data_IF_369862537570
#
_entry.id   IF_369862537570
#
_cell.length_a   1.000
_cell.length_b   1.000
_cell.length_c   1.000
_cell.angle_alpha   90.00
_cell.angle_beta   90.00
_cell.angle_gamma   90.00
#
_symmetry.space_group_name_H-M   'P 1'
#
loop_
_entity.id
_entity.type
_entity.pdbx_description
1 polymer ?
#
# COMPACT_ATOMS: atom_id res chain seq x y z
N UNK A 1 0.19 22.99 19.80
CA UNK A 1 0.77 21.94 19.34
C UNK A 1 1.27 22.61 18.07
N UNK A 2 2.79 22.93 18.32
CA UNK A 2 3.40 23.34 16.72
C UNK A 2 3.47 22.16 16.25
N UNK A 3 3.14 21.73 14.61
CA UNK A 3 3.62 20.27 14.29
C UNK A 3 4.21 20.59 12.85
N UNK A 4 5.16 20.09 12.73
CA UNK A 4 6.10 20.07 11.15
C UNK A 4 5.41 18.48 10.93
N UNK A 5 5.16 18.66 9.69
CA UNK A 5 4.31 17.25 8.97
C UNK A 5 5.10 16.68 8.06
N UNK A 6 5.29 15.93 7.61
CA UNK A 6 6.23 14.80 6.62
C UNK A 6 5.85 13.90 6.01
N UNK A 7 5.49 13.64 4.79
CA UNK A 7 5.10 12.57 4.07
C UNK A 7 4.82 12.73 2.61
N UNK A 8 4.33 12.20 1.53
CA UNK A 8 4.23 12.30 0.41
C UNK A 8 2.41 11.54 -0.69
N UNK A 9 2.67 10.60 0.39
CA UNK A 9 1.37 9.61 0.02
C UNK A 9 -0.29 10.16 0.14
N UNK A 10 -1.19 9.56 -0.29
CA UNK A 10 -2.55 9.86 -0.23
C UNK A 10 -2.70 10.27 0.81
N UNK A 11 -2.38 8.75 1.57
CA UNK A 11 -2.38 8.87 2.88
C UNK A 11 -2.01 9.94 4.27
N UNK A 12 -0.43 10.12 3.95
CA UNK A 12 -0.24 11.32 4.45
C UNK A 12 -1.08 12.54 4.38
N UNK A 13 -1.67 12.60 2.92
CA UNK A 13 -2.87 13.80 2.71
C UNK A 13 -4.05 13.73 3.88
N UNK A 14 -4.90 12.68 4.14
CA UNK A 14 -5.72 12.25 4.63
C UNK A 14 -5.51 12.60 6.29
N UNK A 15 -4.22 12.12 6.85
CA UNK A 15 -3.64 12.06 8.30
C UNK A 15 -3.38 13.53 8.48
N UNK A 16 -2.51 14.37 7.66
CA UNK A 16 -3.01 15.69 8.08
C UNK A 16 -4.17 16.65 7.49
N UNK A 17 -5.27 16.52 7.01
CA UNK A 17 -6.66 16.78 6.62
C UNK A 17 -7.43 16.72 7.95
N UNK A 18 -6.64 15.39 8.94
CA UNK A 18 -7.58 15.02 10.32
C UNK A 18 -6.66 16.17 11.29
N UNK A 19 -5.26 16.45 11.34
CA UNK A 19 -4.66 17.68 12.08
C UNK A 19 -5.02 18.61 11.62
N UNK A 20 -5.44 18.93 10.38
CA UNK A 20 -6.23 20.50 10.34
C UNK A 20 -7.46 20.81 10.53
N UNK A 21 -8.34 19.69 11.21
CA UNK A 21 -8.99 19.90 11.86
C UNK A 21 -9.70 19.85 13.00
N UNK A 22 -8.30 19.95 13.75
CA UNK A 22 -7.98 20.03 14.97
C UNK A 22 -7.50 21.47 15.40
N UNK A 23 -8.39 22.52 16.29
CA UNK A 23 -7.92 23.85 16.62
C UNK A 23 -6.61 24.02 17.31
N UNK A 24 -6.39 22.77 18.02
CA UNK A 24 -5.13 22.81 19.27
C UNK A 24 -3.93 22.58 18.32
N UNK A 25 -3.92 22.13 17.01
CA UNK A 25 -2.84 22.09 16.40
C UNK A 25 -2.57 23.24 14.99
N UNK A 26 -1.16 23.39 14.85
CA UNK A 26 -0.72 25.00 14.16
C UNK A 26 0.03 23.96 13.57
N UNK A 27 -0.18 23.61 12.20
CA UNK A 27 0.76 23.20 11.01
C UNK A 27 2.01 24.67 10.68
N UNK A 28 3.09 24.18 11.08
CA UNK A 28 4.27 25.22 10.63
C UNK A 28 5.16 25.26 9.84
N UNK A 29 4.86 23.68 9.08
CA UNK A 29 5.60 23.21 7.94
C UNK A 29 5.34 21.91 7.22
N UNK A 30 5.48 21.75 6.03
CA UNK A 30 5.26 20.43 5.32
C UNK A 30 6.61 20.10 4.68
N UNK A 31 6.63 19.18 4.42
CA UNK A 31 8.08 18.17 3.82
C UNK A 31 7.35 16.93 2.99
N UNK A 32 7.87 17.43 2.22
CA UNK A 32 7.46 16.24 0.96
C UNK A 32 8.50 15.80 -0.21
N UNK A 33 8.43 14.67 -0.69
CA UNK A 33 9.12 14.60 -1.60
C UNK A 33 9.44 14.97 -3.01
N UNK A 34 10.23 15.55 -3.67
CA UNK A 34 10.84 16.25 -4.81
C UNK A 34 9.36 15.46 -6.16
N UNK A 35 9.26 16.55 -6.76
CA UNK A 35 8.64 16.51 -7.82
C UNK A 35 9.50 15.41 -8.90
N UNK A 36 8.94 14.62 -9.20
CA UNK A 36 8.87 13.08 -10.02
C UNK A 36 8.06 13.18 -11.87
N UNK A 37 9.09 12.57 -12.77
CA UNK A 37 8.55 12.11 -14.01
C UNK A 37 7.65 11.55 -13.24
N UNK A 38 5.96 12.34 -14.10
CA UNK A 38 4.80 11.03 -14.08
C UNK A 38 4.21 10.88 -15.53
N UNK A 39 3.57 9.48 -15.28
CA UNK A 39 2.08 9.59 -16.49
C UNK A 39 3.21 9.34 -17.48
N UNK A 40 2.63 9.38 -18.65
CA UNK A 40 2.89 8.65 -20.69
C UNK A 40 4.15 10.06 -21.00
N UNK A 41 3.80 11.53 -20.58
CA UNK A 41 4.58 12.64 -20.79
C UNK A 41 5.63 12.86 -19.69
N UNK A 42 6.22 12.37 -19.05
CA UNK A 42 7.09 12.74 -17.94
C UNK A 42 6.93 13.79 -17.17
N UNK A 43 6.20 14.69 -17.32
CA UNK A 43 5.66 15.74 -16.31
C UNK A 43 6.28 15.38 -15.39
N UNK A 44 7.34 16.85 -14.52
CA UNK A 44 7.10 17.03 -13.19
C UNK A 44 6.16 16.83 -12.49
N UNK A 45 5.71 15.66 -11.52
CA UNK A 45 4.42 15.69 -10.78
C UNK A 45 4.70 15.63 -9.65
N UNK A 46 3.68 16.94 -8.91
CA UNK A 46 3.96 16.99 -7.55
C UNK A 46 3.10 15.66 -6.58
N UNK A 47 4.03 15.58 -5.36
CA UNK A 47 3.55 13.99 -5.22
C UNK A 47 1.70 14.17 -4.22
N UNK A 48 1.04 13.31 -3.98
CA UNK A 48 -0.56 13.61 -3.29
C UNK A 48 -0.39 14.82 -2.37
N UNK A 49 0.20 14.64 -1.46
CA UNK A 49 0.50 15.32 0.00
C UNK A 49 0.72 16.74 -0.65
N UNK A 50 1.64 16.99 -1.34
CA UNK A 50 2.04 18.33 -2.27
C UNK A 50 0.88 19.42 -2.73
N UNK A 51 0.71 18.34 -3.25
CA UNK A 51 -0.85 18.99 -4.09
C UNK A 51 -1.67 19.76 -2.93
N UNK A 52 -1.91 18.52 -1.65
CA UNK A 52 -3.32 18.62 -1.07
C UNK A 52 -2.56 20.30 0.00
N UNK A 53 -1.28 20.44 0.50
CA UNK A 53 -1.03 21.28 1.06
C UNK A 53 -1.21 22.62 -0.04
N UNK A 54 -1.07 22.78 -0.99
CA UNK A 54 -1.14 23.69 -2.63
C UNK A 54 -2.46 24.06 -2.14
N UNK A 55 -3.64 23.02 -2.16
CA UNK A 55 -5.18 23.02 -2.10
C UNK A 55 -5.63 23.52 -1.02
N UNK A 56 -4.75 24.05 0.01
CA UNK A 56 -5.42 24.14 1.30
C UNK A 56 -4.34 25.39 2.09
N UNK A 57 -3.90 26.02 0.75
CA UNK A 57 -3.35 27.69 1.00
C UNK A 57 -1.67 26.83 2.14
N UNK A 58 -0.92 25.99 2.39
CA UNK A 58 -0.07 25.91 3.44
C UNK A 58 1.10 26.35 2.35
N UNK A 59 1.73 27.19 2.32
CA UNK A 59 2.83 27.91 1.77
C UNK A 59 4.21 27.20 2.30
N UNK A 60 4.66 27.35 3.88
CA UNK A 60 5.48 26.66 4.34
C UNK A 60 5.80 25.17 3.76
N UNK A 61 5.78 24.88 2.69
CA UNK A 61 6.23 23.54 2.27
C UNK A 61 7.87 23.73 1.52
N UNK A 62 8.73 22.29 1.42
CA UNK A 62 9.93 22.53 1.15
C UNK A 62 9.77 21.25 0.55
N UNK A 63 10.50 20.56 -0.21
CA UNK A 63 10.83 19.21 -1.05
C UNK A 63 12.28 18.67 -1.35
N UNK A 64 12.78 18.62 -0.23
CA UNK A 64 14.60 18.48 -0.53
C UNK A 64 15.06 17.08 -1.06
N UNK A 65 15.85 16.67 -2.00
CA UNK A 65 16.82 16.04 -2.47
C UNK A 65 16.99 14.33 -1.17
N UNK A 66 17.32 15.17 -0.44
CA UNK A 66 18.43 14.81 0.89
C UNK A 66 17.40 15.71 2.35
N UNK A 67 16.63 14.93 2.75
CA UNK A 67 16.27 15.03 4.06
C UNK A 67 17.33 15.59 5.44
N UNK A 68 18.09 14.92 5.04
CA UNK A 68 19.24 15.12 6.19
C UNK A 68 20.47 16.25 5.95
N UNK A 69 20.30 16.72 4.84
CA UNK A 69 21.37 18.07 4.59
C UNK A 69 21.17 19.02 5.42
N UNK A 70 22.47 20.05 5.48
CA UNK A 70 22.38 20.85 6.34
C UNK A 70 21.15 21.99 6.53
N UNK A 71 20.69 22.34 5.44
CA UNK A 71 20.07 23.31 4.84
C UNK A 71 18.61 23.24 5.49
N UNK A 72 18.19 21.48 5.31
CA UNK A 72 16.63 21.29 5.73
C UNK A 72 16.71 21.08 7.04
N UNK A 73 17.79 20.87 7.59
CA UNK A 73 17.78 20.91 9.15
C UNK A 73 17.93 22.32 9.75
N UNK A 74 18.65 23.04 9.21
CA UNK A 74 17.98 24.37 9.37
C UNK A 74 16.81 25.13 9.81
N UNK A 75 16.28 24.50 8.23
CA UNK A 75 14.59 25.23 8.12
C UNK A 75 14.19 24.17 8.64
N UNK A 76 14.27 23.42 8.96
CA UNK A 76 13.48 22.26 10.07
C UNK A 76 13.05 23.06 11.22
N UNK A 77 14.48 23.80 11.34
CA UNK A 77 15.01 24.37 13.03
C UNK A 77 14.43 25.90 13.38
N UNK A 78 13.76 26.11 12.13
CA UNK A 78 13.57 27.61 12.11
C UNK A 78 11.76 27.52 12.13
N UNK A 79 11.38 26.42 11.85
CA UNK A 79 9.21 26.13 11.72
C UNK A 79 9.34 25.94 13.55
N UNK A 80 10.65 25.92 14.34
CA UNK A 80 10.27 26.08 15.92
C UNK A 80 9.01 24.79 16.01
N UNK A 81 9.06 23.66 15.94
CA UNK A 81 8.21 23.07 15.83
C UNK A 81 8.15 21.99 17.13
N UNK A 82 6.88 21.57 17.75
CA UNK A 82 6.87 21.04 18.80
C UNK A 82 7.52 19.26 18.52
N UNK A 83 6.92 19.16 17.58
CA UNK A 83 6.94 17.43 17.10
C UNK A 83 7.16 17.25 15.30
N UNK A 84 7.30 16.44 15.15
CA UNK A 84 7.85 15.87 13.64
C UNK A 84 7.04 14.69 13.65
N UNK A 85 5.53 15.06 12.91
CA UNK A 85 5.13 13.91 12.26
C UNK A 85 5.47 12.74 10.68
N UNK A 86 5.53 11.98 10.83
CA UNK A 86 5.82 11.39 9.68
C UNK A 86 4.56 10.17 9.54
N UNK A 87 4.53 10.51 7.97
CA UNK A 87 3.45 9.48 7.64
C UNK A 87 3.97 9.07 5.38
N UNK A 88 3.99 7.73 5.48
CA UNK A 88 4.68 7.90 4.80
C UNK A 88 5.65 8.36 3.42
N UNK A 89 6.67 9.59 4.04
CA UNK A 89 7.94 9.86 3.82
C UNK A 89 8.70 9.65 2.61
N UNK A 90 9.20 8.40 3.04
CA UNK A 90 10.15 7.72 2.19
C UNK A 90 11.76 8.01 2.27
N UNK A 91 11.87 9.17 3.12
CA UNK A 91 13.18 8.56 3.46
C UNK A 91 13.65 8.67 4.67
N UNK A 92 14.65 8.10 5.49
CA UNK A 92 15.32 7.99 6.33
C UNK A 92 15.73 8.79 7.28
N UNK A 93 15.37 9.49 8.25
CA UNK A 93 15.44 10.31 9.14
C UNK A 93 16.65 9.92 10.02
N UNK A 94 18.07 10.79 9.99
CA UNK A 94 19.27 10.72 11.27
C UNK A 94 18.64 10.79 12.32
N UNK A 95 19.54 10.71 13.88
CA UNK A 95 19.63 11.19 14.52
C UNK A 95 18.57 13.22 14.99
N UNK A 96 19.68 13.63 14.45
CA UNK A 96 20.05 15.07 14.29
C UNK A 96 18.02 15.36 13.93
N UNK A 97 17.50 15.00 13.17
CA UNK A 97 15.99 15.23 13.11
C UNK A 97 15.44 14.59 13.78
N UNK A 98 15.75 13.32 14.73
CA UNK A 98 14.95 12.67 15.44
C UNK A 98 14.77 13.28 16.78
N UNK A 99 15.73 13.81 17.32
CA UNK A 99 15.83 14.86 18.40
C UNK A 99 15.65 16.20 18.00
N UNK A 100 15.55 16.43 17.34
CA UNK A 100 15.16 18.00 17.12
C UNK A 100 13.94 18.96 17.86
N UNK A 101 12.76 18.25 17.80
CA UNK A 101 11.56 18.58 18.02
C UNK A 101 11.58 18.26 20.01
N UNK A 102 10.80 19.02 20.21
CA UNK A 102 10.63 18.51 22.03
C UNK A 102 9.97 17.10 22.09
N UNK A 103 9.04 17.00 21.57
CA UNK A 103 8.34 15.61 21.56
C UNK A 103 8.93 14.51 20.29
N UNK A 104 10.18 14.72 19.93
CA UNK A 104 10.73 13.89 18.94
C UNK A 104 9.76 13.47 17.92
N UNK A 105 10.29 12.59 17.04
CA UNK A 105 9.48 12.21 15.45
C UNK A 105 8.43 11.20 16.08
N UNK A 106 6.91 11.46 15.21
CA UNK A 106 6.29 10.62 16.02
C UNK A 106 5.67 10.24 14.17
N UNK A 107 5.61 8.36 14.35
CA UNK A 107 5.06 8.08 12.95
C UNK A 107 3.71 7.37 13.09
N UNK A 108 3.09 7.73 11.83
CA UNK A 108 1.60 6.51 11.46
C UNK A 108 1.83 5.66 10.68
N UNK A 109 2.51 4.21 11.40
CA UNK A 109 2.15 3.01 10.54
C UNK A 109 0.99 2.71 10.23
N UNK A 110 0.81 2.13 9.16
CA UNK A 110 -0.37 1.43 8.33
C UNK A 110 -0.46 -0.17 8.83
N UNK A 111 -0.42 -0.67 10.12
CA UNK A 111 0.00 -1.72 10.79
C UNK A 111 -0.45 -2.28 12.13
N UNK A 112 -0.40 -2.70 13.08
CA UNK A 112 -0.43 -3.04 14.03
C UNK A 112 0.72 -4.04 14.20
N UNK A 113 1.93 -3.01 14.70
CA UNK A 113 3.72 -3.38 15.15
C UNK A 113 3.17 -4.21 16.47
N UNK A 114 4.01 -4.91 16.94
CA UNK A 114 5.37 -4.68 15.96
C UNK A 114 5.35 -5.76 14.80
N UNK A 115 4.32 -6.57 13.68
CA UNK A 115 3.77 -7.55 12.97
C UNK A 115 3.73 -6.25 11.49
N UNK A 116 4.63 -6.72 10.53
CA UNK A 116 4.58 -6.15 9.36
C UNK A 116 5.44 -4.54 9.02
N UNK A 117 6.72 -4.65 10.22
CA UNK A 117 7.43 -3.24 9.84
C UNK A 117 8.14 -3.14 8.70
N UNK A 118 8.13 -1.67 7.72
CA UNK A 118 8.31 -1.83 6.32
C UNK A 118 7.88 -0.86 5.71
N UNK A 119 7.89 -1.07 4.12
CA UNK A 119 7.36 -0.33 3.58
C UNK A 119 5.92 -0.94 2.63
N UNK A 120 5.70 -1.82 3.27
CA UNK A 120 3.82 -2.31 2.55
C UNK A 120 3.04 -3.21 3.41
N UNK A 121 3.34 -2.56 4.84
CA UNK A 121 2.31 -3.30 5.53
C UNK A 121 0.86 -3.87 5.28
N UNK A 122 0.14 -3.14 4.52
CA UNK A 122 -1.27 -3.34 4.48
C UNK A 122 -1.40 -4.61 3.25
N UNK A 123 -0.68 -4.65 1.99
CA UNK A 123 0.23 -4.80 1.45
C UNK A 123 -0.17 -7.21 2.14
N UNK A 124 0.51 -6.83 2.81
CA UNK A 124 1.37 -7.95 3.68
C UNK A 124 0.34 -8.76 4.35
N UNK A 125 -0.38 -7.71 4.86
CA UNK A 125 -1.55 -8.27 6.07
C UNK A 125 -2.88 -8.76 5.29
N UNK A 126 -3.05 -8.58 4.15
CA UNK A 126 -4.14 -9.04 3.08
C UNK A 126 -3.74 -10.31 1.91
N UNK A 127 -2.46 -9.99 1.83
CA UNK A 127 -1.44 -11.55 1.71
C UNK A 127 -1.42 -12.42 2.84
N UNK A 128 -1.23 -12.28 3.82
CA UNK A 128 -0.99 -13.19 4.66
C UNK A 128 -2.59 -13.39 4.97
N UNK A 129 -3.95 -13.20 4.75
CA UNK A 129 -5.19 -13.31 5.01
C UNK A 129 -5.36 -12.86 6.29
N UNK A 130 -4.67 -12.59 6.97
CA UNK A 130 -5.59 -11.78 8.47
C UNK A 130 -6.80 -10.92 8.13
N UNK A 131 -8.00 -11.18 9.57
CA UNK A 131 -9.40 -10.29 9.38
C UNK A 131 -9.12 -9.74 10.00
N UNK A 132 -8.00 -9.41 10.61
CA UNK A 132 -7.54 -7.58 11.47
C UNK A 132 -6.12 -7.13 11.09
N UNK A 133 -6.55 -5.98 10.71
CA UNK A 133 -5.09 -5.46 10.92
C UNK A 133 -5.77 -3.72 11.54
N UNK A 134 -4.79 -2.66 11.30
CA UNK A 134 -5.21 -0.87 12.16
C UNK A 134 -4.40 -0.30 11.57
N UNK A 135 -3.90 0.94 12.70
CA UNK A 135 -2.93 1.92 12.59
C UNK A 135 -1.94 1.32 14.36
N UNK A 136 -0.92 2.03 14.08
CA UNK A 136 0.20 2.16 14.92
C UNK A 136 0.56 3.72 14.85
N UNK A 137 0.17 4.58 15.95
CA UNK A 137 1.12 5.58 16.18
C UNK A 137 2.50 5.24 17.09
N UNK A 138 3.24 5.42 16.80
CA UNK A 138 4.54 5.25 17.53
C UNK A 138 6.06 6.40 17.47
N UNK A 139 6.61 6.75 18.70
CA UNK A 139 7.93 7.27 18.81
C UNK A 139 9.22 6.60 17.16
N UNK A 140 9.03 7.68 16.57
CA UNK A 140 10.40 7.09 15.92
C UNK A 140 11.90 6.68 16.98
N UNK A 141 12.45 5.66 16.56
CA UNK A 141 14.09 5.47 16.82
C UNK A 141 14.59 5.49 15.73
N UNK A 142 16.16 4.90 15.73
CA UNK A 142 16.77 5.21 14.31
C UNK A 142 16.75 3.40 13.81
N UNK A 143 15.76 3.26 14.40
CA UNK A 143 15.45 1.53 14.02
C UNK A 143 14.67 1.63 12.96
N UNK A 144 13.96 0.07 12.51
CA UNK A 144 12.99 0.26 11.31
C UNK A 144 11.39 -0.04 11.72
N UNK A 145 10.91 0.77 12.30
CA UNK A 145 9.20 1.08 13.01
C UNK A 145 9.39 0.26 14.08
N UNK A 146 10.29 0.59 15.01
CA UNK A 146 10.67 -0.16 16.23
C UNK A 146 10.87 0.20 17.48
N UNK A 147 9.85 1.42 17.37
CA UNK A 147 10.11 2.55 18.44
C UNK A 147 8.55 2.21 19.51
N UNK A 148 8.66 3.21 20.56
CA UNK A 148 7.15 2.92 21.37
C UNK A 148 6.28 3.06 20.99
N UNK A 149 5.52 2.31 21.28
CA UNK A 149 4.17 2.42 20.42
C UNK A 149 2.89 3.82 21.48
N UNK A 150 2.51 4.03 21.16
CA UNK A 150 1.37 5.64 22.06
C UNK A 150 0.10 4.67 21.85
N UNK A 151 -0.39 4.29 20.53
CA UNK A 151 -1.72 3.92 20.40
C UNK A 151 -1.85 3.55 19.27
N UNK A 152 -2.96 2.38 19.57
CA UNK A 152 -3.13 1.34 18.11
C UNK A 152 -4.90 1.58 17.99
N UNK A 153 -5.12 1.62 16.77
CA UNK A 153 -6.61 1.38 16.75
C UNK A 153 -6.38 0.27 15.52
N UNK A 154 -7.51 -0.33 15.40
CA UNK A 154 -8.04 -2.03 14.71
C UNK A 154 -9.04 -1.58 13.69
N UNK A 155 -8.75 -2.31 12.49
CA UNK A 155 -9.46 -2.19 11.52
C UNK A 155 -9.97 -3.73 10.55
N UNK A 156 -11.20 -3.62 10.40
CA UNK A 156 -11.50 -5.30 10.61
C UNK A 156 -10.78 -4.96 8.57
N UNK A 157 -10.69 -6.17 7.94
CA UNK A 157 -10.55 -6.76 6.66
C UNK A 157 -11.54 -7.66 6.39
N UNK A 158 -12.66 -7.72 5.17
CA UNK A 158 -13.84 -8.03 4.79
C UNK A 158 -12.79 -8.84 3.52
N UNK A 159 -13.75 -9.86 3.05
CA UNK A 159 -13.23 -11.22 2.64
C UNK A 159 -12.90 -10.40 1.19
N UNK A 160 -13.59 -9.30 0.41
CA UNK A 160 -13.17 -8.55 -0.78
C UNK A 160 -12.42 -7.21 -1.04
N UNK A 161 -12.17 -7.08 0.41
CA UNK A 161 -11.22 -5.85 0.53
C UNK A 161 -9.94 -5.92 -0.32
N UNK A 162 -9.80 -4.75 -1.29
CA UNK A 162 -8.76 -4.84 -1.77
C UNK A 162 -7.23 -4.24 -0.95
N UNK A 163 -6.53 -3.84 -1.41
CA UNK A 163 -5.40 -3.05 -1.33
C UNK A 163 -5.81 -1.64 -1.06
N UNK A 164 -5.97 -0.99 -2.16
CA UNK A 164 -6.47 0.56 -2.50
C UNK A 164 -7.88 0.51 -1.19
N UNK A 165 -8.57 -0.43 -0.86
CA UNK A 165 -10.13 0.41 -0.01
C UNK A 165 -9.26 0.06 1.22
N UNK A 166 -8.44 -0.97 1.77
CA UNK A 166 -8.19 -1.26 2.84
C UNK A 166 -7.06 0.18 3.33
N UNK A 167 -5.98 0.47 2.43
CA UNK A 167 -5.29 2.08 2.70
C UNK A 167 -6.03 2.83 2.75
N UNK A 168 -7.32 3.32 1.99
CA UNK A 168 -8.34 4.36 2.22
C UNK A 168 -8.65 4.46 3.59
N UNK A 169 -9.32 3.19 3.78
CA UNK A 169 -9.83 3.12 5.65
C UNK A 169 -9.07 3.14 6.86
N UNK A 170 -7.30 2.60 6.69
CA UNK A 170 -6.37 2.75 7.14
C UNK A 170 -5.76 4.10 7.54
N UNK A 171 -5.74 4.97 6.65
CA UNK A 171 -5.37 6.26 6.21
C UNK A 171 -6.73 7.28 6.88
N UNK A 172 -7.86 7.09 6.87
CA UNK A 172 -8.84 7.74 7.83
C UNK A 172 -8.91 7.56 9.70
N UNK A 173 -8.41 5.88 9.44
CA UNK A 173 -8.55 5.41 11.09
C UNK A 173 -6.81 6.20 11.18
N UNK A 174 -6.08 5.83 10.59
CA UNK A 174 -4.98 6.66 10.99
C UNK A 174 -4.49 8.35 11.59
N UNK A 175 -5.45 8.63 10.56
CA UNK A 175 -5.32 10.71 11.02
C UNK A 175 -6.19 10.83 12.39
N UNK A 176 -7.29 9.93 12.55
CA UNK A 176 -7.90 10.20 13.96
C UNK A 176 -7.26 9.61 14.99
N UNK A 177 -6.16 8.36 14.70
CA UNK A 177 -5.68 7.80 16.22
C UNK A 177 -4.35 9.25 16.18
N UNK A 178 -4.06 9.39 14.90
CA UNK A 178 -3.02 10.18 15.42
C UNK A 178 -3.13 11.69 15.66
N UNK A 179 -4.29 12.13 15.62
CA UNK A 179 -5.01 13.53 16.34
C UNK A 179 -4.91 13.53 17.60
N UNK A 180 -5.33 12.09 18.24
CA UNK A 180 -5.76 11.72 19.55
C UNK A 180 -4.59 11.44 20.22
N UNK A 181 -3.65 10.80 18.94
CA UNK A 181 -2.17 10.62 20.14
C UNK A 181 -1.03 11.99 20.76
N UNK A 182 -1.34 13.12 19.48
CA UNK A 182 -0.46 14.06 19.72
C UNK A 182 -1.25 14.97 20.81
N UNK A 183 -3.04 14.81 20.86
CA UNK A 183 -3.33 15.66 22.21
C UNK A 183 -3.32 15.33 23.22
N UNK A 184 -2.81 13.84 23.36
CA UNK A 184 -2.87 13.24 24.44
C UNK A 184 -1.51 13.69 25.15
N UNK A 185 -0.38 13.35 23.88
CA UNK A 185 0.87 14.09 24.16
C UNK A 185 0.53 15.57 24.70
N UNK A 186 0.62 16.16 24.39
CA UNK A 186 0.66 17.78 24.14
C UNK A 186 -0.51 18.52 25.95
N UNK A 187 -1.84 17.49 26.30
CA UNK A 187 -1.88 17.31 27.66
C UNK A 187 -1.39 16.36 29.06
N UNK A 188 -0.23 15.54 28.29
CA UNK A 188 0.39 15.05 29.21
C UNK A 188 -0.35 14.08 29.93
N UNK A 189 -1.63 13.38 29.05
CA UNK A 189 -2.09 11.90 29.54
C UNK A 189 -2.20 10.94 28.27
N UNK A 190 -1.53 10.97 27.80
CA UNK A 190 -0.59 9.68 27.05
C UNK A 190 -0.77 8.46 28.13
N UNK A 191 -0.99 7.45 27.98
CA UNK A 191 -0.81 6.32 28.81
C UNK A 191 0.60 5.86 28.57
N UNK A 192 0.83 4.84 29.20
CA UNK A 192 2.22 4.70 29.48
C UNK A 192 2.67 3.82 28.19
N UNK A 193 3.47 4.10 27.24
CA UNK A 193 4.23 3.74 25.79
C UNK A 193 4.59 2.67 26.25
N UNK A 194 4.03 1.69 25.19
CA UNK A 194 4.62 -0.49 24.99
C UNK A 194 5.67 0.02 24.28
N UNK A 195 7.16 -0.65 24.48
CA UNK A 195 8.32 -1.10 24.22
C UNK A 195 7.89 -2.19 23.31
N UNK A 196 8.23 -3.07 22.42
CA UNK A 196 8.07 -3.28 21.19
C UNK A 196 8.67 -4.54 21.70
N UNK A 197 8.25 -6.09 21.46
CA UNK A 197 8.60 -6.96 21.36
C UNK A 197 9.09 -7.60 20.58
N UNK A 198 10.71 -7.61 20.12
CA UNK A 198 11.25 -7.71 18.91
C UNK A 198 11.04 -9.21 17.99
N UNK A 199 10.89 -10.30 19.21
CA UNK A 199 10.57 -11.70 18.57
C UNK A 199 9.42 -11.59 18.17
N UNK A 200 8.58 -10.91 18.11
CA UNK A 200 7.31 -10.72 16.89
C UNK A 200 7.38 -10.04 16.20
N UNK A 201 8.49 -9.20 15.72
CA UNK A 201 8.59 -8.30 14.29
C UNK A 201 8.09 -9.04 13.53
N UNK A 202 7.63 -8.90 12.29
CA UNK A 202 7.59 -9.38 11.17
C UNK A 202 8.04 -8.00 10.11
N UNK A 203 8.76 -8.33 8.88
CA UNK A 203 9.05 -7.20 7.92
C UNK A 203 8.64 -7.35 6.72
N UNK A 204 8.30 -6.26 6.13
CA UNK A 204 7.90 -6.08 4.84
C UNK A 204 8.76 -5.33 3.81
N UNK A 205 9.18 -5.80 2.63
CA UNK A 205 10.04 -5.15 1.90
C UNK A 205 9.12 -4.34 0.98
N UNK A 206 9.75 -3.05 0.18
CA UNK A 206 9.21 -2.18 -0.55
C UNK A 206 8.87 -3.06 -1.88
N UNK A 207 8.03 -2.60 -2.39
CA UNK A 207 6.89 -3.54 -3.69
C UNK A 207 7.93 -3.09 -5.18
N UNK A 208 7.82 -3.99 -5.78
CA UNK A 208 8.26 -3.66 -7.25
C UNK A 208 7.08 -3.93 -8.41
N UNK A 209 7.03 -3.95 -9.45
CA UNK A 209 6.02 -4.02 -10.63
C UNK A 209 5.53 -5.94 -10.79
N UNK A 210 7.05 -5.98 -10.85
CA UNK A 210 7.52 -7.41 -10.99
C UNK A 210 7.11 -8.86 -10.10
N UNK A 211 6.82 -7.67 -8.74
CA UNK A 211 6.37 -8.73 -7.79
C UNK A 211 4.69 -9.47 -7.99
N UNK A 212 3.86 -8.39 -9.12
CA UNK A 212 2.88 -8.76 -9.34
C UNK A 212 2.29 -9.95 -10.54
N UNK A 213 3.79 -10.75 -11.12
CA UNK A 213 3.92 -11.77 -11.67
C UNK A 213 3.22 -12.96 -11.03
N UNK A 214 2.07 -13.44 -11.23
CA UNK A 214 1.07 -14.95 -10.98
C UNK A 214 2.08 -16.17 -11.15
N UNK A 215 2.63 -16.72 -9.89
CA UNK A 215 2.56 -18.03 -9.98
C UNK A 215 1.44 -18.65 -9.74
N UNK A 216 1.67 -19.19 -11.24
CA UNK A 216 -0.11 -20.62 -11.00
C UNK A 216 0.29 -21.76 -9.93
N UNK A 217 1.28 -22.26 -9.90
CA UNK A 217 1.89 -23.60 -8.95
C UNK A 217 1.34 -22.93 -7.54
N UNK A 218 1.04 -21.25 -7.46
CA UNK A 218 0.31 -21.33 -5.95
C UNK A 218 -0.69 -22.00 -5.14
N UNK A 219 -1.32 -22.22 -4.28
CA UNK A 219 -2.51 -22.21 -3.57
C UNK A 219 -3.24 -21.22 -4.46
N UNK A 220 -4.43 -21.65 -4.61
CA UNK A 220 -5.77 -20.66 -5.55
C UNK A 220 -5.96 -19.31 -4.50
N UNK A 221 -6.24 -19.69 -2.89
CA UNK A 221 -6.65 -18.76 -2.27
C UNK A 221 -5.15 -17.73 -2.12
N UNK A 222 -3.95 -18.20 -2.06
CA UNK A 222 -3.54 -17.50 -2.29
C UNK A 222 -2.72 -16.25 -3.31
N UNK A 223 -3.23 -16.70 -3.98
CA UNK A 223 -3.06 -15.87 -5.56
C UNK A 223 -4.51 -14.90 -5.78
N UNK A 224 -5.61 -15.18 -5.08
CA UNK A 224 -6.92 -14.16 -4.55
C UNK A 224 -6.36 -13.16 -3.93
N UNK A 225 -5.95 -13.62 -2.70
CA UNK A 225 -5.57 -12.63 -1.65
C UNK A 225 -5.03 -11.47 -2.74
N UNK A 226 -3.65 -12.01 -2.96
CA UNK A 226 -2.50 -11.15 -3.68
C UNK A 226 -3.08 -10.18 -5.01
N UNK A 227 -4.44 -11.11 -5.98
CA UNK A 227 -5.12 -10.12 -6.74
C UNK A 227 -5.57 -8.86 -5.66
N UNK A 228 -6.48 -8.90 -4.73
CA UNK A 228 -7.06 -8.04 -4.25
C UNK A 228 -5.59 -7.02 -3.28
N UNK A 229 -4.94 -7.55 -2.54
CA UNK A 229 -3.52 -7.16 -1.91
C UNK A 229 -2.91 -5.77 -3.10
N UNK A 230 -2.69 -6.53 -4.47
CA UNK A 230 -1.94 -5.49 -5.17
C UNK A 230 -2.67 -4.54 -6.08
N UNK A 231 -4.12 -5.20 -6.10
CA UNK A 231 -5.19 -3.57 -6.63
C UNK A 231 -5.56 -2.48 -5.65
N UNK A 232 -5.18 -1.01 -6.11
CA UNK A 232 -4.49 -0.91 -7.60
C UNK A 232 -3.06 -0.76 -8.27
N UNK A 233 -2.39 -1.30 -7.28
CA UNK A 233 -0.85 -1.41 -7.09
C UNK A 233 0.36 -2.20 -6.43
N UNK A 234 1.05 -3.17 -7.35
CA UNK A 234 1.68 -3.05 -8.26
C UNK A 234 0.42 -3.84 -9.41
N UNK A 235 -0.41 -4.27 -9.00
CA UNK A 235 -1.39 -5.28 -9.86
C UNK A 235 -0.82 -6.61 -10.10
N UNK A 236 -1.64 -7.31 -10.30
CA UNK A 236 -1.52 -9.08 -10.63
C UNK A 236 -1.49 -9.26 -12.14
N UNK A 237 -0.14 -9.84 -12.74
CA UNK A 237 -0.34 -10.12 -14.18
C UNK A 237 -0.34 -11.25 -14.49
N UNK A 238 -0.66 -12.32 -15.66
CA UNK A 238 0.08 -12.91 -16.39
C UNK A 238 0.47 -12.92 -17.59
N UNK A 239 0.34 -13.93 -18.59
CA UNK A 239 0.96 -14.01 -20.05
C UNK A 239 -0.05 -14.79 -20.91
N UNK A 240 -0.56 -14.59 -21.69
CA UNK A 240 -1.52 -15.25 -22.86
C UNK A 240 -0.52 -15.95 -23.16
N UNK A 241 -1.11 -17.03 -23.96
CA UNK A 241 -0.40 -18.25 -24.88
C UNK A 241 0.35 -17.40 -25.83
N UNK A 242 1.22 -17.90 -26.37
CA UNK A 242 2.26 -17.32 -27.58
C UNK A 242 1.39 -16.72 -29.20
N UNK A 243 0.33 -17.89 -29.18
CA UNK A 243 -0.26 -17.12 -30.57
C UNK A 243 -0.99 -16.21 -30.47
N UNK A 244 -1.68 -15.74 -29.07
CA UNK A 244 -1.78 -14.13 -28.88
C UNK A 244 -1.05 -13.30 -28.37
N UNK A 245 0.20 -13.62 -28.20
CA UNK A 245 1.26 -12.04 -27.97
C UNK A 245 1.28 -11.13 -29.10
N UNK A 246 1.19 -10.21 -29.06
CA UNK A 246 1.57 -9.15 -30.52
C UNK A 246 2.80 -9.00 -30.05
N UNK A 247 3.38 -7.68 -30.92
CA UNK A 247 5.26 -7.90 -30.75
C UNK A 247 5.55 -7.13 -29.14
N UNK A 248 4.66 -6.87 -28.53
CA UNK A 248 4.94 -6.44 -26.87
C UNK A 248 4.29 -7.05 -25.53
N UNK A 249 4.67 -8.24 -26.08
CA UNK A 249 4.46 -9.62 -24.93
C UNK A 249 2.87 -10.14 -24.05
N UNK A 250 2.00 -9.16 -24.54
CA UNK A 250 0.91 -10.14 -24.21
C UNK A 250 0.27 -10.17 -23.10
N UNK A 251 0.93 -9.52 -22.32
CA UNK A 251 0.01 -8.86 -20.29
C UNK A 251 -1.01 -9.09 -20.62
N UNK A 252 -1.66 -9.59 -19.81
CA UNK A 252 -3.13 -9.70 -18.92
C UNK A 252 -3.01 -9.56 -17.17
N UNK A 253 -3.56 -8.35 -16.96
CA UNK A 253 -3.47 -8.18 -15.68
C UNK A 253 -4.83 -8.54 -15.41
N UNK A 254 -4.71 -9.08 -13.98
CA UNK A 254 -5.92 -9.07 -13.46
C UNK A 254 -6.17 -8.77 -12.25
N UNK A 255 -7.54 -8.21 -12.12
CA UNK A 255 -8.15 -7.22 -11.37
C UNK A 255 -9.22 -7.74 -10.39
N UNK A 256 -9.72 -8.78 -10.96
CA UNK A 256 -10.83 -9.37 -9.53
C UNK A 256 -10.78 -10.75 -10.05
N UNK A 257 -10.85 -11.80 -9.38
CA UNK A 257 -11.06 -13.51 -9.52
C UNK A 257 -11.64 -13.78 -8.28
N UNK A 258 -12.24 -15.21 -8.57
CA UNK A 258 -12.86 -16.26 -7.29
C UNK A 258 -12.16 -17.33 -7.45
N UNK A 259 -12.13 -17.69 -5.97
CA UNK A 259 -11.64 -19.18 -6.33
C UNK A 259 -12.95 -20.09 -6.62
N UNK A 260 -12.74 -21.29 -7.18
CA UNK A 260 -13.74 -21.90 -7.85
C UNK A 260 -12.96 -23.51 -7.60
N UNK A 261 -13.86 -24.58 -7.20
CA UNK A 261 -13.57 -26.07 -7.03
C UNK A 261 -12.96 -26.80 -8.43
N UNK A 262 -12.49 -28.02 -8.62
CA UNK A 262 -12.66 -28.52 -9.88
C UNK A 262 -13.49 -29.74 -9.68
N UNK A 263 -14.16 -28.82 -10.55
CA UNK A 263 -15.60 -29.90 -11.30
C UNK A 263 -15.68 -31.21 -11.76
N UNK A 264 -13.86 -30.96 -12.97
CA UNK A 264 -13.94 -32.34 -13.48
C UNK A 264 -12.67 -33.17 -12.83
N UNK A 265 -12.49 -34.63 -13.09
CA UNK A 265 -11.14 -35.76 -12.80
C UNK A 265 -10.39 -34.82 -13.42
N UNK A 266 -10.61 -34.34 -14.66
CA UNK A 266 -9.43 -34.47 -15.74
C UNK A 266 -8.91 -32.90 -15.28
N UNK A 267 -9.46 -32.54 -14.71
CA UNK A 267 -8.72 -30.55 -14.31
C UNK A 267 -7.82 -30.82 -12.92
N UNK A 268 -7.95 -32.03 -12.67
CA UNK A 268 -6.67 -32.41 -11.25
C UNK A 268 -5.43 -32.85 -12.24
N UNK A 269 -5.47 -33.62 -13.35
CA UNK A 269 -4.06 -33.49 -13.80
C UNK A 269 -3.89 -32.22 -14.79
N UNK A 270 -4.18 -31.75 -15.11
CA UNK A 270 -4.22 -30.09 -15.25
C UNK A 270 -2.87 -29.62 -14.96
N UNK A 271 -1.67 -28.79 -15.43
CA UNK A 271 -0.46 -28.35 -15.38
C UNK A 271 -1.55 -26.86 -14.73
N UNK A 272 -0.71 -26.59 -14.02
CA UNK A 272 -0.98 -24.80 -13.24
C UNK A 272 -0.89 -24.02 -14.81
N UNK A 273 -1.71 -23.13 -14.37
CA UNK A 273 -1.90 -22.32 -15.46
C UNK A 273 -2.74 -22.58 -16.50
N UNK A 274 -3.07 -23.99 -16.70
CA UNK A 274 -4.21 -24.18 -18.05
C UNK A 274 -5.66 -23.68 -18.06
N UNK A 275 -5.76 -23.27 -19.23
CA UNK A 275 -7.36 -22.90 -18.96
C UNK A 275 -8.23 -24.39 -19.03
N UNK A 276 -8.69 -24.19 -17.64
CA UNK A 276 -9.42 -25.44 -17.56
C UNK A 276 -11.01 -25.43 -18.18
N UNK A 277 -12.08 -24.41 -18.32
CA UNK A 277 -13.21 -24.11 -18.66
C UNK A 277 -13.61 -22.53 -18.96
N UNK A 278 -14.42 -22.09 -20.38
CA UNK A 278 -14.89 -20.85 -20.37
C UNK A 278 -16.25 -20.67 -20.20
N UNK A 279 -16.43 -20.25 -18.67
CA UNK A 279 -17.61 -20.17 -18.02
C UNK A 279 -17.79 -18.57 -18.45
N UNK A 280 -19.35 -18.46 -18.34
CA UNK A 280 -19.78 -17.50 -18.89
C UNK A 280 -19.36 -16.34 -18.15
N UNK A 281 -19.01 -15.71 -17.13
CA UNK A 281 -18.42 -14.93 -16.12
C UNK A 281 -16.78 -14.74 -16.57
N UNK A 282 -16.32 -15.56 -17.31
CA UNK A 282 -14.95 -15.57 -17.45
C UNK A 282 -14.18 -16.68 -17.45
N UNK A 283 -12.71 -16.92 -18.13
CA UNK A 283 -11.90 -17.91 -17.91
C UNK A 283 -11.63 -18.72 -16.29
N UNK A 284 -11.25 -20.14 -16.45
CA UNK A 284 -11.27 -20.37 -15.20
C UNK A 284 -9.50 -21.19 -15.36
N UNK A 285 -9.15 -20.86 -14.16
CA UNK A 285 -7.63 -21.43 -14.45
C UNK A 285 -6.80 -22.15 -13.30
N UNK A 286 -6.29 -23.52 -13.99
CA UNK A 286 -5.40 -24.34 -13.12
C UNK A 286 -4.61 -23.82 -11.81
N UNK A 287 -4.95 -23.79 -10.72
CA UNK A 287 -3.98 -23.68 -9.50
C UNK A 287 -2.90 -25.02 -9.11
N UNK A 288 -2.03 -24.85 -8.37
CA UNK A 288 -2.06 -25.60 -7.54
C UNK A 288 -3.18 -26.49 -7.19
N UNK A 289 -3.79 -26.12 -5.99
CA UNK A 289 -4.67 -27.27 -5.47
C UNK A 289 -5.89 -26.86 -5.97
N UNK A 290 -6.61 -25.69 -6.34
CA UNK A 290 -8.16 -25.93 -7.17
C UNK A 290 -7.71 -25.07 -8.52
N UNK A 291 -8.80 -24.15 -8.65
CA UNK A 291 -9.09 -23.08 -9.43
C UNK A 291 -9.25 -22.07 -9.53
N UNK A 292 -9.25 -20.59 -9.73
CA UNK A 292 -9.90 -19.64 -9.78
C UNK A 292 -10.38 -19.38 -11.15
N UNK A 293 -11.47 -18.03 -10.81
CA UNK A 293 -12.34 -17.81 -12.40
C UNK A 293 -11.99 -16.21 -12.21
N UNK A 294 -11.32 -16.14 -13.65
CA UNK A 294 -10.93 -14.67 -14.05
C UNK A 294 -12.16 -13.55 -14.08
N UNK A 295 -12.37 -12.75 -13.16
CA UNK A 295 -13.87 -11.73 -13.18
C UNK A 295 -13.90 -10.23 -14.07
N UNK A 296 -12.12 -9.69 -13.77
CA UNK A 296 -11.89 -8.34 -14.18
C UNK A 296 -10.32 -8.84 -14.48
N UNK A 297 -10.41 -8.12 -16.31
CA UNK A 297 -9.31 -8.27 -16.54
C UNK A 297 -8.83 -6.97 -17.18
N UNK A 298 -7.56 -7.04 -17.54
CA UNK A 298 -7.16 -5.54 -18.05
C UNK A 298 -5.63 -6.30 -19.41
N UNK A 299 -6.33 -6.58 -20.53
CA UNK A 299 -5.84 -6.99 -21.65
C UNK A 299 -4.60 -6.02 -21.75
N UNK A 300 -3.49 -6.17 -22.54
CA UNK A 300 -2.54 -5.16 -22.84
C UNK A 300 -2.81 -4.08 -24.04
N UNK A 301 -2.75 -2.88 -23.45
CA UNK A 301 -3.02 -2.30 -24.50
C UNK A 301 -4.48 -1.84 -24.64
N UNK A 302 -5.32 -2.28 -23.91
CA UNK A 302 -6.94 -2.18 -23.87
C UNK A 302 -7.30 -1.95 -22.14
N UNK A 303 -8.64 -1.10 -22.21
CA UNK A 303 -9.54 -0.86 -21.19
C UNK A 303 -9.57 -2.38 -20.22
N UNK A 304 -10.03 -2.44 -18.89
CA UNK A 304 -10.91 -2.87 -18.14
C UNK A 304 -11.97 -3.55 -18.43
N UNK A 305 -12.27 -4.74 -18.20
CA UNK A 305 -13.11 -5.38 -19.18
C UNK A 305 -13.94 -6.70 -18.25
N UNK A 306 -14.79 -7.24 -18.38
CA UNK A 306 -14.93 -8.49 -17.75
C UNK A 306 -14.63 -9.80 -18.06
N UNK A 307 -14.00 -10.95 -17.38
CA UNK A 307 -14.01 -12.22 -17.95
C UNK A 307 -14.97 -12.15 -19.46
N UNK A 308 -15.81 -12.45 -19.20
CA UNK A 308 -17.30 -12.80 -19.97
C UNK A 308 -16.57 -11.65 -21.61
N UNK A 309 -16.69 -10.64 -21.24
CA UNK A 309 -16.61 -9.77 -22.99
C UNK A 309 -14.79 -10.35 -23.04
N UNK A 310 -14.14 -10.17 -22.07
CA UNK A 310 -12.28 -10.64 -22.81
C UNK A 310 -12.47 -11.93 -23.18
N UNK A 311 -13.53 -13.37 -22.87
CA UNK A 311 -13.81 -14.20 -23.83
C UNK A 311 -14.35 -14.14 -25.52
N UNK A 312 -15.57 -13.33 -25.22
CA UNK A 312 -15.79 -12.92 -26.63
C UNK A 312 -14.64 -12.18 -27.60
N UNK A 313 -13.53 -11.45 -27.11
CA UNK A 313 -12.69 -11.27 -27.89
C UNK A 313 -11.43 -11.84 -27.94
N UNK A 314 -11.54 -13.05 -27.33
CA UNK A 314 -10.16 -14.22 -27.68
C UNK A 314 -10.75 -15.69 -27.60
N UNK A 315 -10.12 -16.02 -28.79
CA UNK A 315 -10.25 -17.40 -29.43
C UNK A 315 -9.92 -18.35 -28.21
N UNK A 316 -9.79 -18.28 -26.96
CA UNK A 316 -9.18 -19.20 -25.91
C UNK A 316 -9.91 -20.54 -26.06
N UNK A 317 -8.89 -22.06 -25.63
CA UNK A 317 -9.26 -23.14 -26.20
C UNK A 317 -9.14 -23.89 -24.37
N UNK A 318 -10.66 -23.81 -23.94
CA UNK A 318 -9.97 -24.72 -23.03
C UNK A 318 -9.49 -26.26 -23.25
N UNK A 319 -8.42 -26.83 -21.70
CA UNK A 319 -7.66 -28.13 -22.07
C UNK A 319 -6.32 -28.01 -22.99
N UNK A 320 -6.10 -26.53 -23.66
CA UNK A 320 -5.29 -26.61 -24.55
C UNK A 320 -4.11 -25.44 -24.29
N UNK A 321 -5.26 -23.98 -23.58
CA UNK A 321 -4.77 -22.77 -23.43
C UNK A 321 -3.56 -23.16 -22.05
N UNK A 322 -2.43 -22.31 -22.28
CA UNK A 322 -1.89 -21.97 -20.94
C UNK A 322 -1.18 -20.67 -20.66
N UNK A 323 -1.38 -19.82 -19.74
CA UNK A 323 -1.27 -18.39 -19.03
C UNK A 323 0.26 -19.20 -18.27
N UNK A 324 0.89 -17.88 -18.76
CA UNK A 324 2.56 -17.62 -18.55
C UNK A 324 2.69 -16.98 -17.47
N UNK A 325 3.06 -17.98 -15.80
CA UNK A 325 2.96 -17.30 -15.10
C UNK A 325 5.24 -17.24 -14.74
N UNK A 326 5.34 -17.07 -13.39
CA UNK A 326 6.65 -17.57 -13.03
C UNK A 326 7.16 -18.89 -13.40
#
# INVERSE_FOLDING_TARGET
MRVIFMGSSSASAECLKALLREECFEIVGVVTQPDRPAGRGKTLTPCALAKFAEERGITEVIKPEKVNAPETLERLRSWKGDVIVVVAYGQILKKEILELPRYGCVNCHFSLLPKYRGAAPVIAALEAGELMTGVTVMHMGEGLDDGPIMLQAFEPIYPDTTGGDLMADLSVCGGVTLAKALRLLDEKALPPEIVQDGAQATYVKKLRKTDGLINWDWPSIAIDRRIRAYNPWPTCYTFLPLRFRKKNGGRLTILKAKVVGLEEEAWREAAPGTVLKLDKDGPVIRCHDTAIKLLVVKPEGSGEMTGAAFLMGRKLEAMKDLLIGE
#
